data_IF_204888868752
#
_entry.id   IF_204888868752
#
_cell.length_a   1.000
_cell.length_b   1.000
_cell.length_c   1.000
_cell.angle_alpha   90.00
_cell.angle_beta   90.00
_cell.angle_gamma   90.00
#
_symmetry.space_group_name_H-M   'P 1'
#
loop_
_entity.id
_entity.type
_entity.pdbx_description
1 polymer ?
#
# COMPACT_ATOMS: atom_id res chain seq x y z
N UNK A 1 13.83 -31.21 5.24
CA UNK A 1 12.86 -31.67 4.41
C UNK A 1 12.21 -30.54 4.36
N UNK A 2 12.05 -30.38 3.00
CA UNK A 2 11.43 -29.23 2.53
C UNK A 2 9.92 -29.62 2.09
N UNK A 3 9.33 -28.57 2.69
CA UNK A 3 7.50 -28.78 2.23
C UNK A 3 7.42 -27.90 1.37
N UNK A 4 7.34 -28.71 0.21
CA UNK A 4 6.66 -27.93 -0.98
C UNK A 4 5.22 -27.27 -0.86
N UNK A 5 5.46 -25.93 -0.93
CA UNK A 5 4.27 -25.45 -0.94
C UNK A 5 3.63 -25.44 -2.29
N UNK A 6 2.83 -26.37 -2.39
CA UNK A 6 2.41 -26.57 -3.83
C UNK A 6 0.72 -26.03 -3.93
N UNK A 7 0.90 -24.62 -4.76
CA UNK A 7 0.05 -23.82 -4.68
C UNK A 7 -0.70 -24.79 -5.42
N UNK A 8 -2.37 -25.05 -3.95
CA UNK A 8 -3.47 -25.45 -4.72
C UNK A 8 -4.10 -25.16 -6.17
N UNK A 9 -4.59 -26.14 -7.05
CA UNK A 9 -5.27 -25.04 -8.46
C UNK A 9 -6.31 -24.51 -7.73
N UNK A 10 -7.12 -24.66 -6.85
CA UNK A 10 -8.47 -23.93 -6.66
C UNK A 10 -7.63 -22.24 -6.68
N UNK A 11 -6.63 -21.83 -6.05
CA UNK A 11 -6.16 -20.88 -5.80
C UNK A 11 -5.65 -19.74 -6.75
N UNK A 12 -5.33 -20.65 -7.70
CA UNK A 12 -5.14 -20.07 -9.35
C UNK A 12 -6.52 -19.55 -10.18
N UNK A 13 -7.10 -20.89 -10.34
CA UNK A 13 -8.50 -20.59 -10.82
C UNK A 13 -9.16 -19.34 -10.10
N UNK A 14 -9.32 -19.27 -8.88
CA UNK A 14 -9.96 -17.77 -7.97
C UNK A 14 -9.21 -16.45 -8.43
N UNK A 15 -8.00 -16.89 -8.05
CA UNK A 15 -7.06 -15.29 -8.94
C UNK A 15 -7.39 -15.10 -10.34
N UNK A 16 -7.44 -15.68 -10.81
CA UNK A 16 -8.28 -15.32 -12.53
C UNK A 16 -9.58 -15.20 -13.03
N UNK A 17 -10.51 -15.89 -11.70
CA UNK A 17 -11.51 -15.65 -11.19
C UNK A 17 -12.06 -14.24 -11.08
N UNK A 18 -11.42 -13.59 -10.31
CA UNK A 18 -11.33 -12.29 -9.53
C UNK A 18 -10.64 -11.09 -10.41
N UNK A 19 -9.60 -11.29 -11.07
CA UNK A 19 -8.89 -10.74 -11.61
C UNK A 19 -9.82 -10.14 -13.17
N UNK A 20 -10.40 -11.31 -13.30
CA UNK A 20 -10.62 -11.30 -14.59
C UNK A 20 -12.32 -10.25 -14.56
N UNK A 21 -12.66 -10.45 -13.53
CA UNK A 21 -14.09 -9.65 -13.19
C UNK A 21 -13.66 -8.35 -12.75
N UNK A 22 -12.62 -8.23 -12.27
CA UNK A 22 -12.01 -6.74 -11.94
C UNK A 22 -11.88 -6.46 -13.34
N UNK A 23 -11.18 -6.70 -13.95
CA UNK A 23 -10.46 -6.24 -15.71
C UNK A 23 -11.13 -6.51 -16.46
N UNK A 24 -13.05 -7.02 -16.13
CA UNK A 24 -13.41 -6.76 -17.62
C UNK A 24 -13.79 -5.19 -17.90
N UNK A 25 -14.11 -5.24 -19.46
CA UNK A 25 -13.61 -3.85 -19.56
C UNK A 25 -14.83 -3.32 -20.15
N UNK A 26 -15.34 -2.94 -19.18
CA UNK A 26 -16.42 -1.56 -18.76
C UNK A 26 -15.85 -0.58 -18.02
N UNK A 27 -16.19 0.56 -18.70
CA UNK A 27 -15.45 1.91 -17.95
C UNK A 27 -15.34 1.91 -16.36
N UNK A 28 -13.68 1.77 -16.36
CA UNK A 28 -13.99 1.85 -14.70
C UNK A 28 -13.90 3.03 -14.36
N UNK A 29 -15.05 3.30 -14.35
CA UNK A 29 -15.43 4.54 -13.59
C UNK A 29 -16.65 4.91 -12.52
N UNK A 30 -15.67 5.49 -11.51
CA UNK A 30 -16.25 5.91 -9.98
C UNK A 30 -15.50 7.25 -9.58
N UNK A 31 -16.18 7.90 -8.62
CA UNK A 31 -15.63 8.83 -7.90
C UNK A 31 -14.19 9.29 -7.68
N UNK A 32 -13.92 8.14 -7.48
CA UNK A 32 -12.03 8.28 -7.41
C UNK A 32 -11.09 8.58 -8.83
N UNK A 33 -11.74 7.63 -9.58
CA UNK A 33 -11.22 8.24 -10.91
C UNK A 33 -11.59 9.36 -11.61
N UNK A 34 -12.62 9.67 -11.81
CA UNK A 34 -13.30 10.90 -11.99
C UNK A 34 -12.15 12.54 -11.45
N UNK A 35 -11.84 11.65 -9.82
CA UNK A 35 -11.42 13.23 -9.52
C UNK A 35 -9.69 12.86 -9.54
N UNK A 36 -9.37 11.64 -10.41
CA UNK A 36 -7.38 11.59 -10.41
C UNK A 36 -7.44 12.08 -12.27
N UNK A 37 -8.71 12.03 -13.18
CA UNK A 37 -8.73 12.24 -14.61
C UNK A 37 -9.02 13.66 -14.36
N UNK A 38 -9.51 14.48 -13.62
CA UNK A 38 -9.42 15.83 -13.46
C UNK A 38 -8.10 16.35 -13.01
N UNK A 39 -7.66 15.96 -11.67
CA UNK A 39 -6.39 16.44 -12.02
C UNK A 39 -5.43 15.65 -12.42
N UNK A 40 -5.31 14.80 -13.09
CA UNK A 40 -4.16 14.87 -14.53
C UNK A 40 -4.24 16.01 -16.01
N UNK A 41 -5.88 15.69 -16.10
CA UNK A 41 -6.11 16.73 -17.08
C UNK A 41 -6.01 18.48 -16.62
N UNK A 42 -5.79 18.97 -16.04
CA UNK A 42 -5.34 19.84 -14.65
C UNK A 42 -3.89 20.13 -15.12
N UNK A 43 -3.12 18.85 -15.24
CA UNK A 43 -1.69 18.89 -14.67
C UNK A 43 -1.22 18.97 -13.41
N UNK A 44 -2.27 18.64 -12.55
CA UNK A 44 -1.77 19.00 -11.13
C UNK A 44 -0.66 17.62 -10.91
N UNK A 45 -0.69 16.94 -10.77
CA UNK A 45 0.34 15.50 -11.32
C UNK A 45 0.52 15.04 -12.69
N UNK A 46 1.50 14.26 -12.60
CA UNK A 46 2.46 13.79 -13.70
C UNK A 46 2.13 12.26 -13.51
N UNK A 47 2.23 12.07 -12.15
CA UNK A 47 2.08 10.45 -12.69
C UNK A 47 1.40 9.85 -11.22
N UNK A 48 0.45 8.82 -11.38
CA UNK A 48 -0.43 8.65 -10.12
C UNK A 48 0.26 7.67 -9.25
N UNK A 49 0.02 7.82 -7.90
CA UNK A 49 0.90 6.90 -6.86
C UNK A 49 -0.80 6.47 -5.87
N UNK A 50 0.07 5.55 -5.69
CA UNK A 50 -0.97 4.89 -4.43
C UNK A 50 -0.53 4.47 -3.55
N UNK A 51 -1.18 3.95 -2.36
CA UNK A 51 -0.42 3.10 -1.03
C UNK A 51 -1.12 2.47 -0.51
N UNK A 52 -0.48 1.63 -0.14
CA UNK A 52 -1.16 0.55 1.59
C UNK A 52 -0.15 0.80 2.25
N UNK A 53 -0.82 1.06 3.36
CA UNK A 53 0.27 1.36 4.56
C UNK A 53 -0.40 0.35 5.89
N UNK A 54 -0.15 -0.74 5.92
CA UNK A 54 -0.37 -1.95 6.32
C UNK A 54 0.17 -1.51 7.79
N UNK A 55 -0.06 -2.23 9.21
CA UNK A 55 0.24 -1.81 10.64
C UNK A 55 1.31 -3.30 10.81
N UNK A 56 2.53 -3.59 11.02
CA UNK A 56 2.91 -4.89 10.74
C UNK A 56 2.39 -5.32 12.31
N UNK A 57 1.57 -5.89 13.02
CA UNK A 57 1.08 -5.87 14.60
C UNK A 57 -0.21 -7.35 14.22
N UNK A 58 0.05 -8.11 12.98
CA UNK A 58 -1.41 -8.54 12.53
C UNK A 58 -1.39 -9.27 11.33
N UNK A 59 -1.89 -10.36 10.76
CA UNK A 59 -1.98 -11.18 9.48
C UNK A 59 -3.55 -10.22 8.83
N UNK A 60 -2.92 -9.94 7.46
CA UNK A 60 -3.98 -9.34 6.71
C UNK A 60 -5.31 -10.32 6.75
N UNK A 61 -6.84 -9.26 6.49
CA UNK A 61 -8.16 -9.77 6.77
C UNK A 61 -8.77 -9.58 5.27
N UNK A 62 -9.65 -9.78 4.87
CA UNK A 62 -10.54 -9.66 3.80
C UNK A 62 -10.71 -7.76 3.77
N UNK A 63 -10.43 -7.22 4.40
CA UNK A 63 -10.99 -5.66 4.32
C UNK A 63 -9.66 -5.09 3.90
N UNK A 64 -8.54 -5.81 4.18
CA UNK A 64 -6.99 -5.22 3.85
C UNK A 64 -7.07 -5.54 2.38
N UNK A 65 -7.62 -7.22 1.96
CA UNK A 65 -7.57 -7.29 0.59
C UNK A 65 -8.14 -6.12 -0.11
N UNK A 66 -9.42 -5.66 0.48
CA UNK A 66 -10.23 -4.69 -0.43
C UNK A 66 -9.17 -3.34 -0.85
N UNK A 67 -8.36 -3.27 0.18
CA UNK A 67 -7.82 -1.80 0.33
C UNK A 67 -6.41 -2.27 -0.75
N UNK A 68 -6.16 -2.88 -0.90
CA UNK A 68 -5.18 -3.12 -1.53
C UNK A 68 -5.60 -3.37 -3.14
N UNK A 69 -6.86 -4.16 -3.37
CA UNK A 69 -7.27 -4.10 -5.14
C UNK A 69 -7.34 -2.81 -5.51
N UNK A 70 -8.09 -1.67 -4.43
CA UNK A 70 -8.37 -0.65 -5.06
C UNK A 70 -7.18 0.34 -5.38
N UNK A 71 -6.47 0.30 -4.12
CA UNK A 71 -5.04 0.75 -4.52
C UNK A 71 -4.45 0.60 -5.40
N UNK A 72 -3.89 -0.79 -6.12
CA UNK A 72 -3.04 -1.62 -7.02
C UNK A 72 -4.10 -1.35 -8.48
N UNK A 73 -5.27 -1.87 -8.53
CA UNK A 73 -6.24 -1.40 -9.69
C UNK A 73 -5.64 0.15 -10.04
N UNK A 74 -5.92 1.06 -9.60
CA UNK A 74 -5.99 2.58 -9.63
C UNK A 74 -4.55 2.31 -10.28
N UNK A 75 -3.74 2.32 -9.63
CA UNK A 75 -2.10 2.72 -10.17
C UNK A 75 -2.02 1.45 -11.36
N UNK A 76 -2.11 0.71 -11.36
CA UNK A 76 -2.30 -0.64 -12.52
C UNK A 76 -3.52 0.46 -13.76
N UNK A 77 -4.38 0.88 -13.67
CA UNK A 77 -5.17 1.29 -14.83
C UNK A 77 -4.55 2.81 -15.68
N UNK A 78 -4.06 3.99 -14.47
CA UNK A 78 -3.42 5.17 -14.99
C UNK A 78 -1.55 4.19 -14.96
N UNK A 79 -1.20 3.49 -15.37
CA UNK A 79 0.29 3.24 -15.51
C UNK A 79 0.98 3.77 -14.52
N UNK A 80 1.10 3.74 -13.23
CA UNK A 80 1.38 4.44 -12.05
C UNK A 80 1.84 3.35 -11.03
N UNK A 81 2.41 3.66 -9.87
CA UNK A 81 2.98 3.09 -8.87
C UNK A 81 2.08 2.99 -7.98
N UNK A 82 2.31 1.71 -7.29
CA UNK A 82 1.35 0.95 -5.74
C UNK A 82 2.80 1.01 -5.18
N UNK A 83 2.54 1.74 -3.86
CA UNK A 83 3.67 1.66 -2.72
C UNK A 83 3.14 0.69 -1.50
N UNK A 84 3.79 -0.28 -1.12
CA UNK A 84 3.64 -0.54 0.45
C UNK A 84 4.66 0.22 1.29
N UNK A 85 3.99 1.08 2.02
CA UNK A 85 4.64 1.30 3.09
C UNK A 85 3.87 1.46 4.66
N UNK A 86 5.06 0.23 5.61
CA UNK A 86 4.68 -0.02 6.58
C UNK A 86 4.35 0.47 7.59
N UNK A 87 4.11 1.25 8.27
CA UNK A 87 3.80 1.73 9.41
C UNK A 87 3.87 1.39 10.69
N UNK A 88 5.29 1.16 10.92
CA UNK A 88 6.51 0.74 11.83
C UNK A 88 6.47 1.36 12.99
N UNK A 89 5.51 2.36 13.89
CA UNK A 89 5.88 3.05 14.49
C UNK A 89 5.82 2.53 15.89
N UNK A 90 5.37 1.48 16.26
CA UNK A 90 5.36 1.07 17.86
C UNK A 90 6.80 -0.20 17.44
N UNK A 91 7.56 -0.33 17.97
CA UNK A 91 8.56 -1.40 17.83
C UNK A 91 8.44 -2.31 19.00
N UNK A 92 7.57 -2.31 19.82
CA UNK A 92 7.16 -2.94 20.93
C UNK A 92 5.91 -4.38 20.40
N UNK A 93 5.32 -3.82 19.16
CA UNK A 93 4.03 -4.66 18.49
C UNK A 93 4.47 -5.39 17.46
N UNK A 94 5.39 -4.89 16.67
CA UNK A 94 6.07 -5.19 15.52
C UNK A 94 6.78 -6.34 15.18
N UNK A 95 6.65 -7.35 14.34
CA UNK A 95 7.20 -8.65 14.31
C UNK A 95 7.40 -9.16 12.81
N UNK A 96 8.92 -9.25 12.62
CA UNK A 96 9.59 -9.09 11.24
C UNK A 96 8.40 -10.40 10.56
N UNK A 97 7.63 -11.68 11.29
CA UNK A 97 7.05 -12.37 10.88
C UNK A 97 6.03 -12.14 10.46
N UNK A 98 5.27 -10.62 10.56
CA UNK A 98 3.77 -10.23 10.22
C UNK A 98 4.13 -9.53 8.66
N UNK A 99 5.63 -8.57 8.99
CA UNK A 99 6.06 -8.26 7.76
C UNK A 99 6.46 -9.07 6.30
N UNK A 100 7.20 -10.16 6.97
CA UNK A 100 6.48 -11.49 5.93
C UNK A 100 5.52 -12.35 5.51
N UNK A 101 5.07 -12.43 6.06
CA UNK A 101 2.98 -12.46 5.66
C UNK A 101 2.91 -11.64 5.38
N UNK A 102 3.28 -10.04 5.58
CA UNK A 102 1.87 -9.56 3.93
C UNK A 102 2.43 -9.76 2.76
N UNK A 103 4.01 -9.45 2.65
CA UNK A 103 4.90 -9.63 1.44
C UNK A 103 3.99 -10.54 1.10
N UNK A 104 4.05 -12.17 1.52
CA UNK A 104 3.71 -13.16 0.89
C UNK A 104 2.06 -12.94 0.46
N UNK A 105 1.23 -12.61 1.46
CA UNK A 105 -0.15 -11.85 1.02
C UNK A 105 -0.26 -11.19 -0.58
N UNK A 106 0.56 -10.07 -0.82
CA UNK A 106 0.18 -9.45 -1.43
C UNK A 106 0.82 -10.22 -2.64
N UNK A 107 2.16 -11.17 -2.64
CA UNK A 107 2.56 -11.58 -3.83
C UNK A 107 1.20 -12.43 -4.11
N UNK A 108 0.59 -13.70 -3.15
CA UNK A 108 -0.63 -14.50 -3.56
C UNK A 108 -1.65 -13.77 -4.24
N UNK A 109 -1.75 -12.79 -3.32
CA UNK A 109 -3.11 -11.69 -4.40
C UNK A 109 -3.08 -11.51 -6.09
N UNK A 110 -1.37 -11.32 -6.37
CA UNK A 110 -0.92 -11.12 -6.99
C UNK A 110 -0.77 -9.30 -7.80
N UNK A 111 -0.77 -8.32 -6.22
CA UNK A 111 -0.70 -7.05 -6.29
C UNK A 111 0.71 -6.82 -5.68
N UNK A 112 1.66 -7.03 -6.75
CA UNK A 112 2.98 -6.89 -6.05
C UNK A 112 3.59 -5.19 -6.22
N UNK A 113 4.14 -4.45 -5.12
CA UNK A 113 4.36 -2.90 -5.04
C UNK A 113 5.89 -2.66 -6.48
N UNK A 114 4.84 -2.07 -7.05
CA UNK A 114 6.03 -1.69 -7.90
C UNK A 114 6.72 0.01 -8.14
N UNK A 115 6.03 0.25 -7.24
CA UNK A 115 6.83 1.83 -6.32
C UNK A 115 7.65 1.84 -5.51
N UNK A 116 7.95 0.87 -4.46
CA UNK A 116 8.91 0.40 -3.79
C UNK A 116 7.85 -0.03 -2.28
N UNK A 117 8.95 -0.63 -1.45
CA UNK A 117 8.45 -0.74 0.00
C UNK A 117 9.48 0.33 0.97
N UNK A 118 8.86 0.72 1.99
CA UNK A 118 8.82 1.80 2.85
C UNK A 118 8.91 1.37 4.34
N UNK A 119 9.41 2.09 4.94
CA UNK A 119 9.28 1.66 6.79
C UNK A 119 9.26 3.30 7.29
N UNK A 120 8.07 3.16 8.33
CA UNK A 120 8.13 4.36 8.66
C UNK A 120 8.99 4.62 9.75
N UNK A 121 9.62 3.75 10.54
CA UNK A 121 10.76 3.85 11.06
C UNK A 121 12.04 4.61 10.90
N UNK A 122 12.19 4.84 9.11
CA UNK A 122 13.31 4.62 7.88
C UNK A 122 13.40 6.48 8.10
N UNK A 123 11.85 7.12 8.89
CA UNK A 123 12.04 8.62 8.61
C UNK A 123 12.18 9.38 10.25
N UNK A 124 12.19 8.81 11.45
CA UNK A 124 11.98 8.90 12.55
C UNK A 124 13.42 10.07 12.80
N UNK A 125 14.93 9.68 12.47
CA UNK A 125 15.36 10.90 12.31
C UNK A 125 14.93 12.14 11.55
N UNK A 126 14.27 12.12 10.46
CA UNK A 126 14.05 13.55 9.83
C UNK A 126 12.67 13.95 11.03
N UNK A 127 11.84 13.11 11.42
CA UNK A 127 10.97 13.71 12.05
C UNK A 127 11.31 14.89 13.44
N UNK A 128 12.70 14.04 14.00
CA UNK A 128 12.93 15.22 15.10
C UNK A 128 14.35 16.04 14.59
N UNK A 129 14.51 16.18 13.18
CA UNK A 129 15.03 17.22 12.67
C UNK A 129 14.52 18.49 13.08
N UNK A 130 12.77 18.23 11.77
CA UNK A 130 11.87 19.29 11.79
C UNK A 130 11.26 20.05 12.74
N UNK A 131 10.82 19.62 13.83
CA UNK A 131 10.40 20.21 15.03
C UNK A 131 11.42 21.22 15.94
N UNK A 132 12.63 21.23 16.14
CA UNK A 132 13.47 21.86 16.32
C UNK A 132 13.71 23.28 15.85
N UNK A 133 13.56 23.77 14.67
CA UNK A 133 13.84 25.18 14.26
C UNK A 133 12.22 25.32 14.42
N UNK A 134 11.17 24.78 14.17
CA UNK A 134 9.82 25.17 14.69
C UNK A 134 9.89 25.77 15.96
N UNK A 135 10.08 24.75 16.69
CA UNK A 135 10.31 25.42 18.58
C UNK A 135 10.80 26.36 18.58
N UNK A 136 12.18 26.90 18.10
CA UNK A 136 12.95 28.13 18.14
C UNK A 136 12.13 29.08 17.34
N UNK A 137 11.46 29.09 16.51
CA UNK A 137 10.39 29.90 15.91
C UNK A 137 8.72 29.84 16.82
N UNK A 138 9.34 29.78 17.84
CA UNK A 138 7.57 29.46 18.46
C UNK A 138 6.32 29.23 17.66
N UNK A 139 6.47 27.93 16.76
CA UNK A 139 5.51 27.55 15.73
C UNK A 139 5.58 26.55 15.98
N UNK A 140 6.24 25.52 17.34
CA UNK A 140 5.88 24.51 17.49
C UNK A 140 5.80 24.23 19.09
N UNK A 141 5.39 23.78 20.33
CA UNK A 141 5.37 23.71 21.47
C UNK A 141 5.45 22.13 21.62
N UNK A 142 6.14 22.06 23.03
CA UNK A 142 5.91 20.19 23.36
C UNK A 142 4.90 20.20 24.76
N UNK A 143 4.11 19.61 24.58
CA UNK A 143 2.54 19.39 25.28
C UNK A 143 3.46 18.47 26.19
N UNK A 144 2.49 18.71 27.53
CA UNK A 144 3.43 17.71 29.31
C UNK A 144 2.51 16.64 29.73
#
# INVERSE_FOLDING_TARGET
MGVDASIHPCGVALRHIIWGVIMADEKFSNFLTDIIDADLSEGKVDVVHTRFPPEPNGYLHIGSAKAIFINYTIAKHYGGLFNLRFDDTNPAREGDEYVQSILQDLKWLGAEPNGGIFYGRDYFERCHEYPAPLNKEGKASVDH
#
